data_IF_238869843127
#
_entry.id   IF_238869843127
#
_cell.length_a   1.000
_cell.length_b   1.000
_cell.length_c   1.000
_cell.angle_alpha   90.00
_cell.angle_beta   90.00
_cell.angle_gamma   90.00
#
_symmetry.space_group_name_H-M   'P 1'
#
loop_
_entity.id
_entity.type
_entity.pdbx_description
1 polymer ?
#
# COMPACT_ATOMS: atom_id res chain seq x y z
N UNK A 1 -4.42 -10.03 5.88
CA UNK A 1 -3.73 -9.88 7.11
C UNK A 1 -5.33 -9.97 8.47
N UNK A 2 -5.82 -8.50 8.24
CA UNK A 2 -7.13 -8.02 8.62
C UNK A 2 -8.42 -8.69 8.66
N UNK A 3 -8.55 -8.90 6.96
CA UNK A 3 -9.77 -9.95 6.62
C UNK A 3 -9.61 -11.25 7.00
N UNK A 4 -8.61 -11.86 7.55
CA UNK A 4 -8.03 -12.85 7.73
C UNK A 4 -8.41 -13.18 8.88
N UNK A 5 -8.04 -12.14 10.05
CA UNK A 5 -8.54 -12.45 11.12
C UNK A 5 -9.68 -12.54 11.31
N UNK A 6 -10.73 -11.71 10.72
CA UNK A 6 -12.08 -11.64 10.93
C UNK A 6 -12.54 -12.69 10.19
N UNK A 7 -12.41 -13.24 9.70
CA UNK A 7 -12.38 -15.17 9.52
C UNK A 7 -12.48 -16.22 10.96
N UNK A 8 -11.66 -15.80 11.58
CA UNK A 8 -11.43 -16.35 13.28
C UNK A 8 -11.42 -16.41 14.36
N UNK A 9 -12.32 -14.46 14.49
CA UNK A 9 -12.47 -13.67 15.84
C UNK A 9 -14.53 -13.89 15.28
N UNK A 10 -15.25 -14.12 16.60
CA UNK A 10 -16.29 -14.00 16.74
C UNK A 10 -16.53 -12.50 16.99
N UNK A 11 -15.93 -11.52 17.26
CA UNK A 11 -16.19 -10.33 17.67
C UNK A 11 -16.12 -9.33 15.87
N UNK A 12 -17.03 -9.07 15.37
CA UNK A 12 -17.47 -8.11 14.54
C UNK A 12 -16.59 -6.51 14.92
N UNK A 13 -16.13 -5.81 13.93
CA UNK A 13 -15.29 -5.13 14.19
C UNK A 13 -16.36 -3.54 13.47
N UNK A 14 -16.53 -2.24 14.82
CA UNK A 14 -17.28 -1.37 14.32
C UNK A 14 -16.31 -0.28 13.37
N UNK A 15 -17.05 0.41 13.03
CA UNK A 15 -16.79 1.33 11.47
C UNK A 15 -16.04 1.89 12.33
N UNK A 16 -15.65 2.39 13.51
CA UNK A 16 -15.18 3.88 14.34
C UNK A 16 -13.77 2.93 14.39
N UNK A 17 -13.53 1.57 14.99
CA UNK A 17 -12.55 0.57 14.70
C UNK A 17 -11.56 1.03 13.54
N UNK A 18 -12.32 0.24 12.51
CA UNK A 18 -12.06 0.43 11.40
C UNK A 18 -11.59 1.34 10.97
N UNK A 19 -11.85 2.37 10.69
CA UNK A 19 -11.32 3.79 10.82
C UNK A 19 -10.09 4.37 11.09
N UNK A 20 -9.97 3.71 12.61
CA UNK A 20 -8.82 3.77 13.42
C UNK A 20 -7.61 2.81 13.14
N UNK A 21 -7.73 1.79 12.42
CA UNK A 21 -6.96 0.56 12.30
C UNK A 21 -6.71 0.76 10.31
N UNK A 22 -7.57 1.57 9.64
CA UNK A 22 -7.33 2.03 8.51
C UNK A 22 -6.12 3.32 8.30
N UNK A 23 -6.54 4.21 9.29
CA UNK A 23 -5.83 4.74 9.31
C UNK A 23 -4.58 5.05 9.81
N UNK A 24 -4.01 4.11 11.14
CA UNK A 24 -3.46 3.98 11.31
C UNK A 24 -2.05 3.79 10.60
N UNK A 25 -2.71 2.27 9.83
CA UNK A 25 -2.15 1.34 8.69
C UNK A 25 -1.36 2.65 7.11
N UNK A 26 -2.24 3.28 7.16
CA UNK A 26 -2.37 4.32 6.05
C UNK A 26 -1.29 5.18 6.32
N UNK A 27 -1.10 5.60 7.73
CA UNK A 27 0.32 6.50 8.28
C UNK A 27 1.41 5.78 8.01
N UNK A 28 1.16 4.80 8.58
CA UNK A 28 2.78 4.03 8.66
C UNK A 28 2.91 3.54 7.47
N UNK A 29 2.45 3.37 6.46
CA UNK A 29 2.29 2.82 4.93
C UNK A 29 2.88 4.19 4.21
N UNK A 30 2.17 5.18 3.99
CA UNK A 30 2.63 6.15 3.88
C UNK A 30 4.15 6.94 4.01
N UNK A 31 4.25 7.32 5.25
CA UNK A 31 5.96 7.32 6.14
C UNK A 31 6.78 6.28 5.42
N UNK A 32 6.60 4.91 5.08
CA UNK A 32 7.65 4.14 4.28
C UNK A 32 7.54 4.43 2.86
N UNK A 33 6.70 4.39 2.22
CA UNK A 33 6.50 4.75 0.89
C UNK A 33 7.40 6.66 0.93
N UNK A 34 7.22 7.17 1.43
CA UNK A 34 7.82 8.40 1.27
C UNK A 34 9.53 8.20 1.46
N UNK A 35 9.92 7.52 2.43
CA UNK A 35 11.18 7.36 2.75
C UNK A 35 11.96 6.73 1.91
N UNK A 36 11.04 5.67 1.21
CA UNK A 36 11.74 5.02 0.09
C UNK A 36 11.73 5.76 -0.94
N UNK A 37 10.80 6.58 -1.52
CA UNK A 37 10.61 7.36 -2.35
C UNK A 37 11.48 8.52 -2.98
N UNK A 38 11.44 9.08 -1.76
CA UNK A 38 12.31 10.05 -1.52
C UNK A 38 14.28 9.93 -1.38
N UNK A 39 14.09 8.76 -1.26
CA UNK A 39 15.76 7.94 -0.96
C UNK A 39 16.24 7.56 -2.77
N UNK A 40 14.90 7.37 -3.36
CA UNK A 40 15.34 6.85 -5.10
C UNK A 40 15.48 8.01 -5.36
N UNK A 41 14.76 8.87 -5.19
CA UNK A 41 14.62 10.30 -6.04
C UNK A 41 16.07 11.13 -5.67
N UNK A 42 16.80 11.21 -4.45
CA UNK A 42 17.65 11.44 -3.83
C UNK A 42 19.07 10.79 -4.86
N UNK A 43 18.55 9.12 -4.82
CA UNK A 43 19.76 8.41 -5.16
C UNK A 43 19.79 8.80 -6.97
N UNK A 44 19.02 9.19 -7.68
CA UNK A 44 18.80 9.68 -9.10
C UNK A 44 19.56 11.19 -9.07
N UNK A 45 19.65 12.09 -7.92
CA UNK A 45 20.25 13.02 -8.49
C UNK A 45 21.54 12.64 -8.20
N UNK A 46 22.03 11.64 -6.94
CA UNK A 46 23.64 11.39 -6.88
C UNK A 46 24.55 11.27 -8.52
N UNK A 47 23.18 9.94 -8.29
CA UNK A 47 23.87 9.09 -9.79
C UNK A 47 23.81 10.17 -10.94
N UNK A 48 22.77 11.36 -11.18
CA UNK A 48 23.02 12.27 -12.17
C UNK A 48 24.12 13.67 -11.90
N UNK A 49 24.38 13.67 -10.81
CA UNK A 49 25.85 14.76 -10.52
C UNK A 49 27.02 13.84 -10.68
N UNK A 50 27.19 12.84 -11.04
CA UNK A 50 28.16 11.80 -11.29
C UNK A 50 28.46 12.22 -12.34
N UNK A 51 27.65 11.62 -12.98
CA UNK A 51 27.75 11.44 -14.40
C UNK A 51 27.70 13.14 -15.36
N UNK A 52 27.29 14.38 -14.59
CA UNK A 52 27.96 15.16 -15.49
C UNK A 52 28.89 15.69 -15.02
N UNK A 53 29.79 15.04 -14.21
CA UNK A 53 31.44 15.55 -13.85
C UNK A 53 30.96 16.88 -12.82
N UNK A 54 29.88 16.72 -11.91
CA UNK A 54 29.65 17.94 -11.52
C UNK A 54 30.92 17.65 -9.69
N UNK A 55 31.36 18.60 -9.43
CA UNK A 55 32.47 18.44 -8.27
C UNK A 55 31.67 18.14 -6.62
N UNK A 56 30.08 18.48 -6.61
CA UNK A 56 29.07 17.68 -5.59
C UNK A 56 27.42 17.93 -6.03
N UNK A 57 27.37 16.77 -5.70
CA UNK A 57 25.50 16.88 -5.84
C UNK A 57 24.89 17.61 -4.58
N UNK A 58 25.32 18.49 -3.77
CA UNK A 58 24.91 19.26 -3.00
C UNK A 58 24.33 20.69 -3.58
N UNK A 59 24.79 20.55 -4.53
CA UNK A 59 24.74 22.19 -5.55
C UNK A 59 23.24 21.81 -6.22
N UNK A 60 23.16 20.66 -6.87
CA UNK A 60 22.22 20.23 -7.30
C UNK A 60 20.85 19.94 -6.23
N UNK A 61 20.99 19.05 -5.15
CA UNK A 61 20.45 19.32 -4.11
C UNK A 61 19.83 20.50 -3.25
N UNK A 62 20.07 21.96 -3.39
CA UNK A 62 20.09 23.02 -3.03
C UNK A 62 19.56 23.62 -4.18
N UNK A 63 18.77 23.39 -5.22
CA UNK A 63 18.51 24.20 -6.19
C UNK A 63 17.19 23.70 -6.38
N UNK A 64 16.43 24.14 -6.84
CA UNK A 64 15.29 23.82 -7.50
C UNK A 64 14.85 22.06 -7.42
N UNK A 65 15.58 21.43 -8.27
CA UNK A 65 15.63 20.15 -8.37
C UNK A 65 15.50 19.59 -7.04
N UNK A 66 15.69 19.96 -5.99
CA UNK A 66 15.63 19.35 -4.14
C UNK A 66 14.55 19.90 -3.93
N UNK A 67 13.88 20.73 -4.50
CA UNK A 67 12.39 21.08 -4.32
C UNK A 67 11.81 20.27 -4.82
N UNK A 68 11.47 20.06 -6.08
CA UNK A 68 10.74 19.32 -7.15
C UNK A 68 11.00 17.79 -6.43
N UNK A 69 11.99 17.41 -5.85
CA UNK A 69 12.00 15.67 -5.42
C UNK A 69 11.20 16.37 -4.16
N UNK A 70 11.61 16.83 -3.08
CA UNK A 70 10.68 16.62 -2.59
C UNK A 70 8.68 16.86 -2.54
N UNK A 71 8.37 18.04 -3.18
CA UNK A 71 7.25 17.64 -4.03
C UNK A 71 6.72 16.54 -4.62
N UNK A 72 7.19 15.56 -5.04
CA UNK A 72 7.26 14.82 -6.18
C UNK A 72 6.87 13.48 -4.89
N UNK A 73 8.02 13.07 -4.07
CA UNK A 73 7.98 12.23 -3.35
C UNK A 73 6.26 12.62 -1.90
N UNK A 74 6.04 13.98 -1.93
CA UNK A 74 4.92 14.13 -1.15
C UNK A 74 3.47 14.14 -1.74
N UNK A 75 4.02 14.16 -3.23
CA UNK A 75 2.44 13.80 -4.41
C UNK A 75 2.39 12.75 -4.30
N UNK A 76 3.54 12.04 -4.45
CA UNK A 76 3.40 10.11 -4.60
C UNK A 76 2.97 9.27 -3.19
N UNK A 77 3.73 9.99 -2.19
CA UNK A 77 3.04 9.58 -1.33
C UNK A 77 1.28 9.82 -0.70
N UNK A 78 0.87 11.23 -0.90
CA UNK A 78 -0.11 11.09 -0.73
C UNK A 78 -1.36 10.62 -1.43
N UNK A 79 -0.86 10.28 -2.59
CA UNK A 79 -2.11 9.54 -3.33
C UNK A 79 -1.39 7.84 -3.12
N UNK A 80 -0.25 7.38 -2.60
CA UNK A 80 0.12 5.80 -2.06
C UNK A 80 -0.75 5.83 -0.94
N UNK A 81 -0.76 7.00 0.00
CA UNK A 81 -1.47 6.67 1.67
C UNK A 81 -2.60 6.76 1.29
N UNK A 82 -3.43 7.63 -0.13
CA UNK A 82 -5.13 7.52 0.13
C UNK A 82 -5.26 6.36 -0.53
N UNK A 83 -5.12 5.93 -1.33
CA UNK A 83 -4.91 4.76 -2.19
C UNK A 83 -4.62 3.67 -1.00
N UNK A 84 -4.12 3.20 -0.31
CA UNK A 84 -3.39 1.73 0.54
C UNK A 84 -4.47 2.35 1.59
N UNK A 85 -5.05 3.42 1.97
CA UNK A 85 -6.30 3.66 3.05
C UNK A 85 -7.34 3.38 2.54
N UNK A 86 -7.95 3.64 1.21
CA UNK A 86 -9.36 3.28 0.41
C UNK A 86 -9.25 1.77 0.67
N UNK A 87 -7.77 1.57 0.08
CA UNK A 87 -7.51 -0.41 -0.48
C UNK A 87 -7.81 -0.82 1.08
N UNK A 88 -7.54 -0.92 2.23
CA UNK A 88 -7.94 -1.12 3.22
C UNK A 88 -9.01 -1.34 3.90
N UNK A 89 -9.94 -0.14 3.26
CA UNK A 89 -11.16 0.05 3.76
C UNK A 89 -12.61 -0.35 3.43
N UNK A 90 -11.96 -1.36 1.93
CA UNK A 90 -13.13 -2.31 1.11
C UNK A 90 -13.13 -3.74 2.24
N UNK A 91 -12.30 -4.00 2.82
CA UNK A 91 -12.66 -5.10 3.53
C UNK A 91 -13.09 -5.11 4.73
N UNK A 92 -12.91 -4.18 5.75
CA UNK A 92 -12.79 -3.69 6.90
C UNK A 92 -14.29 -3.43 7.03
N UNK A 93 -14.58 -2.19 5.93
CA UNK A 93 -16.31 -1.59 5.98
C UNK A 93 -17.03 -2.85 5.52
N UNK A 94 -16.59 -4.00 4.20
CA UNK A 94 -17.61 -4.95 4.59
C UNK A 94 -17.63 -5.82 5.85
N UNK A 95 -17.00 -5.70 6.65
CA UNK A 95 -16.97 -6.35 8.05
C UNK A 95 -17.84 -5.61 9.14
N UNK A 96 -17.74 -4.63 8.97
CA UNK A 96 -18.71 -3.61 9.58
C UNK A 96 -19.73 -3.66 9.37
N UNK A 97 -20.27 -3.89 8.10
CA UNK A 97 -21.93 -3.57 7.54
C UNK A 97 -22.09 -4.88 7.00
N UNK A 98 -21.81 -6.22 7.26
CA UNK A 98 -22.45 -7.65 7.51
C UNK A 98 -21.39 -8.40 8.49
N UNK A 99 -21.84 -8.16 9.41
CA UNK A 99 -21.45 -8.77 10.57
C UNK A 99 -21.42 -10.58 10.74
N UNK A 100 -22.61 -11.01 9.84
CA UNK A 100 -23.22 -12.60 10.04
C UNK A 100 -22.05 -13.22 8.41
N UNK A 101 -21.68 -12.06 8.28
CA UNK A 101 -20.85 -13.05 6.63
C UNK A 101 -19.25 -12.82 7.02
N UNK A 102 -18.62 -14.02 7.86
CA UNK A 102 -17.30 -14.07 8.15
C UNK A 102 -16.23 -13.92 6.72
N UNK A 103 -16.77 -14.84 5.98
CA UNK A 103 -15.89 -14.85 4.66
C UNK A 103 -16.14 -13.41 4.03
N UNK A 104 -17.10 -12.70 3.69
CA UNK A 104 -17.20 -11.46 3.27
C UNK A 104 -15.99 -10.64 3.02
N UNK A 105 -15.54 -10.32 4.62
CA UNK A 105 -14.07 -9.11 4.50
C UNK A 105 -13.11 -10.09 3.63
N UNK A 106 -12.73 -11.47 3.40
CA UNK A 106 -11.99 -12.22 3.01
C UNK A 106 -11.75 -12.44 1.35
N UNK A 107 -13.56 -12.00 0.84
CA UNK A 107 -13.78 -12.64 -0.53
C UNK A 107 -13.30 -10.78 -1.21
N UNK A 108 -13.83 -10.13 -0.52
CA UNK A 108 -13.99 -8.84 -1.04
C UNK A 108 -12.61 -8.10 -1.04
N UNK A 109 -11.55 -8.62 -0.15
CA UNK A 109 -9.95 -8.26 -0.15
C UNK A 109 -9.37 -8.77 -1.62
N UNK A 110 -9.76 -10.36 -1.62
CA UNK A 110 -9.00 -10.82 -2.88
C UNK A 110 -9.50 -10.74 -3.84
N UNK A 111 -10.85 -10.35 -4.38
CA UNK A 111 -11.42 -9.58 -5.49
C UNK A 111 -10.29 -7.70 -5.75
N UNK A 112 -10.70 -6.97 -4.61
CA UNK A 112 -9.89 -6.05 -4.48
C UNK A 112 -9.09 -5.69 -5.18
N UNK A 113 -7.76 -6.95 -5.14
CA UNK A 113 -6.53 -7.30 -5.19
C UNK A 113 -6.11 -7.95 -6.49
N UNK A 114 -7.63 -8.58 -7.28
CA UNK A 114 -7.07 -8.88 -8.56
C UNK A 114 -7.87 -8.05 -9.31
N UNK A 115 -8.82 -6.88 -8.95
CA UNK A 115 -9.23 -5.97 -9.69
C UNK A 115 -7.43 -4.88 -9.84
N UNK A 116 -6.66 -4.54 -8.62
CA UNK A 116 -5.80 -3.61 -8.43
C UNK A 116 -5.06 -4.63 -9.21
N UNK A 117 -4.48 -6.09 -9.80
CA UNK A 117 -3.77 -6.26 -10.39
C UNK A 117 -3.59 -6.06 -11.80
N UNK A 118 -5.27 -6.83 -12.50
CA UNK A 118 -5.96 -5.82 -13.95
C UNK A 118 -5.36 -4.62 -14.01
N UNK A 119 -5.86 -3.87 -13.06
CA UNK A 119 -5.05 -2.39 -13.24
C UNK A 119 -3.74 -1.77 -13.38
N UNK A 120 -3.04 -2.45 -12.53
CA UNK A 120 -1.58 -2.40 -12.59
C UNK A 120 -1.00 -2.85 -14.01
N UNK A 121 -1.40 -4.17 -14.33
CA UNK A 121 -1.38 -4.90 -15.76
C UNK A 121 -1.81 -3.76 -16.74
N UNK A 122 -2.55 -3.38 -16.91
CA UNK A 122 -2.87 -2.43 -17.60
C UNK A 122 -1.68 -0.65 -17.84
N UNK A 123 -1.40 -0.28 -16.48
CA UNK A 123 -0.42 1.02 -16.55
C UNK A 123 1.32 -0.01 -17.40
N UNK A 124 1.13 -1.04 -16.79
CA UNK A 124 2.64 -1.28 -17.95
C UNK A 124 2.58 -2.23 -18.56
N UNK A 125 1.67 -2.23 -19.49
CA UNK A 125 1.25 -3.61 -20.73
C UNK A 125 1.58 -4.72 -20.61
N UNK A 126 1.17 -5.47 -19.20
CA UNK A 126 1.73 -6.63 -18.99
C UNK A 126 -0.08 -7.41 -19.20
N UNK A 127 0.34 -8.76 -18.35
CA UNK A 127 -0.45 -10.00 -18.85
C UNK A 127 -1.52 -9.94 -17.73
N UNK A 128 -2.99 -9.23 -17.62
CA UNK A 128 -4.01 -9.40 -17.16
C UNK A 128 -3.91 -10.18 -15.56
N UNK A 129 -4.05 -11.25 -16.39
CA UNK A 129 -4.05 -13.13 -15.58
C UNK A 129 -3.02 -12.87 -14.79
N UNK A 130 -1.72 -12.67 -15.02
CA UNK A 130 -0.60 -12.73 -14.18
C UNK A 130 -0.67 -12.38 -13.18
N UNK A 131 -0.64 -10.86 -13.20
CA UNK A 131 -0.88 -9.88 -12.11
C UNK A 131 -2.21 -10.07 -11.13
N UNK A 132 -3.19 -10.11 -12.13
CA UNK A 132 -4.35 -10.74 -11.14
C UNK A 132 -4.28 -11.57 -9.66
N UNK A 133 -4.19 -12.73 -10.70
CA UNK A 133 -3.48 -14.27 -9.79
C UNK A 133 -2.21 -13.45 -9.22
N UNK A 134 -1.34 -13.25 -9.25
CA UNK A 134 -0.16 -12.65 -8.30
C UNK A 134 -0.42 -11.92 -6.91
N UNK A 135 -1.03 -10.52 -7.64
CA UNK A 135 -1.48 -9.93 -6.41
C UNK A 135 -2.40 -10.85 -5.64
N UNK A 136 -3.36 -11.37 -5.76
CA UNK A 136 -4.35 -12.03 -4.75
C UNK A 136 -3.85 -13.28 -4.70
N UNK A 137 -2.56 -13.95 -4.82
CA UNK A 137 -1.65 -14.98 -4.27
C UNK A 137 -0.71 -14.23 -3.08
N UNK A 138 -0.44 -13.31 -3.04
CA UNK A 138 0.42 -12.37 -2.19
C UNK A 138 -0.63 -12.15 -1.48
N UNK A 139 -1.81 -11.61 -1.64
CA UNK A 139 -2.96 -11.33 -0.42
C UNK A 139 -2.94 -12.74 0.68
N UNK A 140 -3.31 -13.40 -0.14
CA UNK A 140 -3.78 -15.28 -0.01
C UNK A 140 -2.71 -15.46 1.02
N UNK A 141 -1.43 -15.81 1.25
CA UNK A 141 -0.19 -15.72 1.75
C UNK A 141 0.01 -14.88 2.69
N UNK A 142 -0.77 -13.46 2.76
CA UNK A 142 -0.07 -12.56 3.73
C UNK A 142 -1.32 -13.16 4.76
N UNK A 143 -2.48 -13.20 4.07
CA UNK A 143 -3.47 -13.57 5.30
C UNK A 143 -3.38 -15.09 6.43
N UNK A 144 -2.63 -15.92 5.47
CA UNK A 144 -2.14 -17.02 6.33
C UNK A 144 -1.02 -16.49 6.94
N UNK A 145 -0.41 -15.57 6.92
CA UNK A 145 0.80 -15.28 7.51
C UNK A 145 0.58 -14.39 9.18
N UNK A 146 -0.82 -13.99 8.76
CA UNK A 146 -1.02 -13.24 9.78
C UNK A 146 -2.44 -14.50 10.93
N UNK A 147 -2.77 -15.18 10.45
CA UNK A 147 -3.21 -16.43 11.11
C UNK A 147 -1.54 -16.90 11.67
N UNK A 148 -0.97 -17.44 11.70
CA UNK A 148 0.01 -18.13 12.06
C UNK A 148 1.11 -17.25 12.83
N UNK A 149 1.00 -15.97 12.88
CA UNK A 149 1.96 -15.68 14.09
C UNK A 149 1.01 -15.09 15.02
N UNK A 150 -0.30 -15.65 15.29
CA UNK A 150 -1.35 -15.01 16.23
C UNK A 150 -1.64 -13.88 16.59
N UNK A 151 -1.79 -12.77 15.48
CA UNK A 151 -1.36 -11.19 15.32
C UNK A 151 -2.99 -11.08 15.91
N UNK A 152 -4.01 -11.96 15.86
CA UNK A 152 -5.10 -12.14 16.60
C UNK A 152 -5.75 -13.44 17.31
N UNK A 153 -5.40 -13.65 18.53
CA UNK A 153 -5.89 -14.84 19.36
C UNK A 153 -6.61 -13.96 20.67
#
# INVERSE_FOLDING_TARGET
MIAAAALSSTVSIGLIEALRIGAGSAIVGSFSFFIAEYARLRGEISRMSRQLAMESPRKLMRSHIGIEITEEAVEGTAIAGLSGFLGSMIPLASDALFPGLHALPFIAATVALAFLGIGLARSISGHYAIWAVGMSAVGIIMSYIGILLHIVS
#
